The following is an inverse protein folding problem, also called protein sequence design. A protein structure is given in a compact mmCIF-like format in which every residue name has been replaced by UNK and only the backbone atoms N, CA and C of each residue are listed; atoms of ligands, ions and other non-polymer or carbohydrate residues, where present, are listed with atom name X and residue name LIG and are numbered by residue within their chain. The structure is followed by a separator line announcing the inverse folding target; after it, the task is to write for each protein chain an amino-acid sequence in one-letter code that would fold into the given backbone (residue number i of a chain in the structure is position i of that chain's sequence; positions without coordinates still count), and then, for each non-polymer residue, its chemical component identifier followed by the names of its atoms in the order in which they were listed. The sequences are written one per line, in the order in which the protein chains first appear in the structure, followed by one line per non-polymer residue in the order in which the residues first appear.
data_IF_570004743978
#
_entry.id   IF_570004743978
#
_cell.length_a   1.000
_cell.length_b   1.000
_cell.length_c   1.000
_cell.angle_alpha   90.00
_cell.angle_beta   90.00
_cell.angle_gamma   90.00
#
_symmetry.space_group_name_H-M   'P 1'
#
loop_
_entity.id
_entity.type
_entity.pdbx_description
1 polymer ?
#
# COMPACT_ATOMS: atom_id res chain seq x y z
N UNK A 1 -35.56 0.11 11.24
CA UNK A 1 -35.09 0.99 9.96
C UNK A 1 -35.88 1.23 9.40
N UNK A 2 -35.24 2.85 8.84
CA UNK A 2 -36.27 4.22 7.95
C UNK A 2 -36.54 3.60 6.99
N UNK A 3 -37.51 2.87 6.65
CA UNK A 3 -37.99 2.59 5.25
C UNK A 3 -38.54 4.22 4.66
N UNK A 4 -37.35 5.23 4.49
CA UNK A 4 -37.57 6.82 3.59
C UNK A 4 -37.12 6.68 2.72
N UNK A 5 -37.18 7.08 1.41
CA UNK A 5 -36.76 7.19 0.51
C UNK A 5 -35.06 7.95 0.74
N UNK A 6 -34.09 7.91 -0.42
CA UNK A 6 -32.99 8.28 -0.50
C UNK A 6 -32.95 9.89 -0.10
N UNK A 7 -33.92 10.63 -0.61
CA UNK A 7 -33.34 12.09 -0.53
C UNK A 7 -35.22 12.63 0.08
N UNK A 8 -35.53 12.47 1.02
CA UNK A 8 -37.31 12.57 1.18
C UNK A 8 -37.63 14.06 0.97
N UNK A 9 -36.77 15.23 0.90
CA UNK A 9 -37.25 16.14 0.40
C UNK A 9 -37.52 16.22 -1.65
N UNK A 10 -36.20 15.77 -1.46
CA UNK A 10 -36.10 15.80 -3.00
C UNK A 10 -37.03 15.11 -3.89
N UNK A 11 -37.37 14.14 -3.37
CA UNK A 11 -38.46 13.14 -3.82
C UNK A 11 -39.83 13.66 -3.36
N UNK A 12 -40.23 13.97 -1.94
CA UNK A 12 -41.63 14.97 -2.27
C UNK A 12 -41.49 16.28 -3.20
N UNK A 13 -40.29 17.02 -3.60
CA UNK A 13 -40.87 17.81 -4.59
C UNK A 13 -40.93 17.40 -5.96
N UNK A 14 -40.14 16.36 -6.34
CA UNK A 14 -40.85 15.83 -7.37
C UNK A 14 -41.94 15.10 -7.74
N UNK A 15 -42.23 14.75 -6.43
CA UNK A 15 -44.05 14.04 -6.50
C UNK A 15 -45.11 14.86 -6.68
N UNK A 16 -44.65 16.48 -5.75
CA UNK A 16 -45.86 17.28 -6.05
C UNK A 16 -45.52 17.74 -7.47
N UNK A 17 -44.74 17.86 -8.19
CA UNK A 17 -44.93 18.27 -9.26
C UNK A 17 -45.01 17.41 -10.53
N UNK A 18 -44.82 15.86 -10.39
CA UNK A 18 -45.10 15.02 -11.19
C UNK A 18 -46.19 14.20 -11.18
N UNK A 19 -46.95 14.57 -9.96
CA UNK A 19 -47.67 13.28 -9.68
C UNK A 19 -49.18 14.06 -8.79
N UNK A 20 -49.97 13.33 -9.30
CA UNK A 20 -51.58 13.90 -8.62
C UNK A 20 -51.92 13.55 -6.75
N UNK A 21 -51.12 12.97 -6.54
CA UNK A 21 -51.24 12.33 -4.83
C UNK A 21 -51.27 13.41 -4.14
N UNK A 22 -52.32 12.94 -2.98
CA UNK A 22 -52.26 13.46 -1.92
C UNK A 22 -50.82 14.09 -0.98
N UNK A 23 -51.36 15.69 0.16
CA UNK A 23 -50.01 15.67 1.24
C UNK A 23 -50.16 14.35 2.10
N UNK A 24 -50.98 13.74 2.34
CA UNK A 24 -50.94 12.79 3.47
C UNK A 24 -49.91 11.18 2.58
N UNK A 25 -50.39 11.10 1.65
CA UNK A 25 -49.88 9.85 0.85
C UNK A 25 -48.53 10.68 0.69
N UNK A 26 -48.10 11.61 0.15
CA UNK A 26 -46.27 12.21 0.13
C UNK A 26 -45.44 12.09 1.87
N UNK A 27 -46.37 12.29 2.24
CA UNK A 27 -46.20 13.10 3.82
C UNK A 27 -45.39 11.18 4.24
N UNK A 28 -46.47 10.23 4.03
CA UNK A 28 -46.54 9.27 4.56
C UNK A 28 -45.35 8.57 4.04
N UNK A 29 -45.39 8.69 2.56
CA UNK A 29 -44.22 8.00 1.94
C UNK A 29 -43.02 8.62 2.25
N UNK A 30 -42.71 10.10 2.24
CA UNK A 30 -41.26 10.64 2.63
C UNK A 30 -41.19 10.92 4.11
N UNK A 31 -42.03 10.61 4.85
CA UNK A 31 -41.93 10.58 6.70
C UNK A 31 -41.58 11.96 6.89
N UNK A 32 -42.48 13.00 5.62
CA UNK A 32 -42.35 14.01 6.29
C UNK A 32 -43.52 14.73 7.07
N UNK A 33 -43.77 15.78 7.94
CA UNK A 33 -45.42 16.19 8.43
C UNK A 33 -45.83 16.95 6.94
N UNK A 34 -46.93 16.75 6.83
CA UNK A 34 -47.61 17.34 6.38
C UNK A 34 -47.97 18.54 6.24
N UNK A 35 -47.53 19.44 7.37
CA UNK A 35 -46.75 21.11 6.75
C UNK A 35 -45.80 21.06 6.04
N UNK A 36 -44.59 20.08 6.31
CA UNK A 36 -43.47 20.27 5.45
C UNK A 36 -43.57 20.18 4.01
N UNK A 37 -45.00 19.22 3.56
CA UNK A 37 -44.98 19.04 2.27
C UNK A 37 -45.73 20.14 1.79
N UNK A 38 -47.20 20.29 2.39
CA UNK A 38 -47.36 22.10 2.20
C UNK A 38 -46.37 23.12 1.79
N UNK A 39 -45.82 23.31 2.68
CA UNK A 39 -44.99 24.10 2.43
C UNK A 39 -43.63 24.17 1.29
N UNK A 40 -43.25 22.89 1.27
CA UNK A 40 -42.37 22.33 -0.15
C UNK A 40 -43.58 22.53 -1.60
N UNK A 41 -45.01 22.58 -1.65
CA UNK A 41 -45.77 23.33 -2.96
C UNK A 41 -45.84 24.47 -2.95
N UNK A 42 -46.06 25.37 -1.65
CA UNK A 42 -45.95 26.76 -1.66
C UNK A 42 -44.26 27.53 -1.81
N UNK A 43 -42.97 26.55 -2.18
CA UNK A 43 -42.11 26.65 -2.38
C UNK A 43 -41.58 27.80 -0.99
N UNK A 44 -42.11 27.44 0.04
CA UNK A 44 -41.12 28.17 0.56
C UNK A 44 -40.14 27.42 1.79
N UNK A 45 -40.63 25.93 1.66
CA UNK A 45 -39.62 25.09 1.95
C UNK A 45 -38.93 24.41 0.97
N UNK A 46 -37.73 23.62 1.04
CA UNK A 46 -36.61 23.61 -0.32
C UNK A 46 -36.61 24.19 -1.35
N UNK A 47 -36.68 25.82 -1.39
CA UNK A 47 -36.23 26.52 -2.50
C UNK A 47 -34.64 25.79 -2.53
N UNK A 48 -34.72 25.69 -4.22
CA UNK A 48 -33.42 25.28 -4.70
C UNK A 48 -32.66 23.42 -4.81
N UNK A 49 -34.07 22.87 -3.81
CA UNK A 49 -33.45 21.29 -4.61
C UNK A 49 -34.47 21.28 -5.51
N UNK A 50 -33.20 20.20 -6.27
CA UNK A 50 -33.80 19.72 -7.83
C UNK A 50 -34.63 18.45 -7.28
N UNK A 51 -35.48 18.24 -7.42
CA UNK A 51 -36.41 17.18 -7.51
C UNK A 51 -36.00 15.98 -8.03
N UNK A 52 -35.97 15.03 -6.84
CA UNK A 52 -35.49 13.63 -7.48
C UNK A 52 -36.34 12.26 -7.54
N UNK A 53 -36.15 11.55 -9.20
CA UNK A 53 -37.34 10.78 -9.52
C UNK A 53 -37.01 9.73 -8.91
N UNK A 54 -38.44 9.52 -7.78
CA UNK A 54 -38.27 7.73 -7.35
C UNK A 54 -38.19 6.83 -8.60
N UNK A 55 -38.76 6.84 -9.54
CA UNK A 55 -39.00 5.90 -10.91
C UNK A 55 -37.68 5.46 -11.11
N UNK A 56 -36.88 6.25 -11.53
CA UNK A 56 -35.61 6.13 -12.05
C UNK A 56 -34.98 5.65 -10.81
N UNK A 57 -35.13 6.14 -9.76
CA UNK A 57 -34.31 5.45 -8.52
C UNK A 57 -34.11 4.19 -8.15
N UNK A 58 -35.48 3.54 -8.90
CA UNK A 58 -36.03 2.34 -8.53
C UNK A 58 -36.67 2.45 -6.65
N UNK A 59 -36.88 2.94 -6.45
CA UNK A 59 -37.93 3.48 -4.82
C UNK A 59 -38.94 3.37 -5.11
N UNK A 60 -40.19 3.59 -6.14
CA UNK A 60 -41.02 3.56 -6.81
C UNK A 60 -41.38 2.63 -7.88
N UNK A 61 -42.34 1.72 -8.30
CA UNK A 61 -42.73 0.95 -9.00
C UNK A 61 -44.02 2.21 -9.83
N UNK A 62 -43.86 1.70 -11.36
CA UNK A 62 -44.97 3.02 -11.72
C UNK A 62 -46.43 2.52 -11.97
N UNK A 63 -46.58 1.09 -11.87
CA UNK A 63 -47.71 0.54 -11.74
C UNK A 63 -48.52 0.90 -10.27
N UNK A 64 -47.69 1.23 -8.97
CA UNK A 64 -47.97 1.82 -7.83
C UNK A 64 -47.97 3.08 -7.51
N UNK A 65 -47.36 3.54 -8.50
CA UNK A 65 -47.91 5.04 -8.71
C UNK A 65 -49.10 5.53 -9.13
N UNK A 66 -49.42 4.56 -10.13
CA UNK A 66 -50.98 4.88 -10.69
C UNK A 66 -51.82 4.08 -9.92
N UNK A 67 -51.50 3.21 -9.32
CA UNK A 67 -52.72 2.81 -7.99
C UNK A 67 -52.92 4.04 -7.19
N UNK A 68 -51.83 4.35 -6.38
CA UNK A 68 -52.20 5.51 -5.74
C UNK A 68 -52.65 6.64 -6.22
N UNK A 69 -52.40 7.68 -7.44
CA UNK A 69 -52.74 8.15 -7.97
C UNK A 69 -54.78 7.98 -8.16
N UNK A 70 -55.39 7.19 -8.56
CA UNK A 70 -56.72 6.70 -8.55
C UNK A 70 -57.28 6.60 -7.27
N UNK A 71 -56.51 6.18 -6.22
CA UNK A 71 -57.21 5.74 -4.85
C UNK A 71 -56.57 6.48 -4.05
N UNK A 72 -56.70 7.77 -3.44
CA UNK A 72 -56.64 9.14 -2.20
C UNK A 72 -55.97 8.21 -1.01
N UNK A 73 -56.57 6.98 -0.91
CA UNK A 73 -56.90 6.20 0.83
C UNK A 73 -55.20 5.17 0.36
N UNK A 74 -54.94 5.24 -0.81
CA UNK A 74 -53.96 3.98 -0.96
C UNK A 74 -52.31 4.43 -0.56
N UNK A 75 -51.67 3.52 0.15
CA UNK A 75 -50.32 3.99 1.18
C UNK A 75 -49.18 3.52 0.20
N UNK A 76 -48.21 4.28 -0.21
CA UNK A 76 -47.19 4.06 -1.23
C UNK A 76 -46.05 3.35 -0.24
N UNK A 77 -45.79 1.84 -0.87
CA UNK A 77 -45.25 1.23 -0.44
C UNK A 77 -43.19 1.71 -1.03
N UNK A 78 -42.23 1.45 -0.42
CA UNK A 78 -40.47 1.78 -0.69
C UNK A 78 -40.52 0.42 -1.54
N UNK A 79 -40.21 0.71 -2.36
CA UNK A 79 -39.82 -0.75 -3.00
C UNK A 79 -38.20 -1.16 -2.81
N UNK A 80 -37.94 -1.67 -1.76
CA UNK A 80 -36.87 -2.21 -1.32
C UNK A 80 -35.58 -3.02 -2.29
N UNK A 81 -34.33 -1.98 -2.95
CA UNK A 81 -33.45 -2.45 -3.99
C UNK A 81 -33.22 -4.00 -3.15
N UNK A 82 -33.69 -4.98 -4.01
CA UNK A 82 -32.85 -6.28 -3.79
C UNK A 82 -31.16 -6.26 -3.84
N UNK A 83 -30.44 -4.86 -4.25
CA UNK A 83 -28.99 -5.16 -5.06
C UNK A 83 -28.11 -4.37 -3.66
N UNK A 84 -27.80 -5.40 -2.42
CA UNK A 84 -27.00 -4.80 -1.52
C UNK A 84 -25.74 -4.47 -2.16
N UNK A 85 -25.43 -3.64 -2.68
CA UNK A 85 -24.24 -3.26 -2.69
C UNK A 85 -22.77 -3.41 -1.56
N UNK A 86 -22.00 -3.98 -2.09
CA UNK A 86 -20.68 -4.03 -1.08
C UNK A 86 -20.34 -2.37 -0.51
N UNK A 87 -19.98 -2.45 0.72
CA UNK A 87 -19.54 -1.29 0.89
C UNK A 87 -18.60 -0.62 0.23
N UNK A 88 -18.27 0.47 0.15
CA UNK A 88 -17.35 0.97 -0.79
C UNK A 88 -16.03 1.04 0.35
N UNK A 89 -14.83 0.06 0.20
CA UNK A 89 -13.56 0.44 0.93
C UNK A 89 -13.53 2.08 0.97
N UNK A 90 -13.75 3.01 2.97
CA UNK A 90 -13.44 3.52 3.40
C UNK A 90 -11.47 4.11 2.50
N UNK A 91 -11.33 4.75 2.00
CA UNK A 91 -10.11 4.93 1.31
C UNK A 91 -9.37 6.01 2.40
N UNK A 92 -8.49 5.06 3.08
CA UNK A 92 -7.62 5.85 4.65
C UNK A 92 -6.94 7.46 4.26
N UNK A 93 -7.65 8.37 4.43
CA UNK A 93 -7.22 9.77 4.46
C UNK A 93 -5.89 9.83 5.12
N UNK A 94 -5.12 11.37 4.26
CA UNK A 94 -4.25 11.87 4.83
C UNK A 94 -4.25 11.43 7.02
N UNK A 95 -2.92 10.62 7.20
CA UNK A 95 -2.92 10.74 8.78
C UNK A 95 -2.80 12.16 9.33
N UNK A 96 -3.07 12.86 9.83
CA UNK A 96 -2.71 14.35 10.67
C UNK A 96 -1.97 13.47 12.09
N UNK A 97 -0.47 13.45 11.75
CA UNK A 97 0.54 13.67 13.25
C UNK A 97 0.04 15.18 13.79
N UNK A 98 -0.25 14.62 15.04
CA UNK A 98 -0.16 15.74 16.39
C UNK A 98 1.28 16.48 16.21
N UNK A 99 1.15 18.18 16.75
CA UNK A 99 2.54 18.78 16.72
C UNK A 99 3.51 17.78 17.57
N UNK A 100 2.88 17.48 19.07
CA UNK A 100 3.83 16.49 19.80
C UNK A 100 4.44 15.58 19.28
N UNK A 101 4.44 14.84 17.92
CA UNK A 101 4.56 13.59 17.40
C UNK A 101 5.38 14.02 16.10
N UNK A 102 5.92 15.43 15.78
CA UNK A 102 6.73 15.69 14.99
C UNK A 102 7.64 15.61 14.69
N UNK A 103 8.64 15.79 16.57
CA UNK A 103 9.79 15.83 16.58
C UNK A 103 10.46 14.80 16.68
N UNK A 104 9.16 13.64 16.78
CA UNK A 104 9.98 11.90 16.58
C UNK A 104 10.00 11.61 14.83
N UNK A 105 9.39 12.48 13.73
CA UNK A 105 9.65 12.05 12.44
C UNK A 105 10.82 12.31 11.66
N UNK A 106 11.89 13.25 12.62
CA UNK A 106 13.25 12.98 11.91
C UNK A 106 13.95 12.08 12.71
N UNK A 107 13.63 10.91 13.74
CA UNK A 107 14.28 10.14 14.41
C UNK A 107 13.76 9.25 13.69
N UNK A 108 12.46 9.02 13.04
CA UNK A 108 12.11 7.77 12.46
C UNK A 108 12.64 7.86 11.02
N UNK A 109 13.45 9.06 10.12
CA UNK A 109 13.47 8.84 9.58
C UNK A 109 14.84 8.52 9.20
N UNK A 110 15.50 8.90 10.46
CA UNK A 110 16.93 8.48 10.88
C UNK A 110 17.08 7.45 10.83
N UNK A 111 16.16 6.44 11.43
CA UNK A 111 16.34 4.89 11.95
C UNK A 111 15.76 4.42 10.26
N UNK A 112 15.14 4.50 9.46
CA UNK A 112 14.70 3.92 8.13
C UNK A 112 15.97 4.08 7.11
N UNK A 113 16.74 5.25 7.00
CA UNK A 113 17.50 5.37 6.40
C UNK A 113 18.74 4.41 6.78
N UNK A 114 18.94 4.58 7.89
CA UNK A 114 20.27 3.87 8.81
C UNK A 114 19.91 2.03 8.49
N UNK A 115 18.63 1.89 8.77
CA UNK A 115 18.49 0.13 8.80
C UNK A 115 17.77 -0.46 7.58
N UNK A 116 17.20 0.02 6.85
CA UNK A 116 16.45 -0.35 5.77
C UNK A 116 17.09 1.20 4.40
N UNK A 117 18.32 0.80 3.62
CA UNK A 117 18.47 1.67 2.75
C UNK A 117 17.87 1.15 1.08
N UNK A 118 16.99 0.11 1.22
CA UNK A 118 15.90 -0.23 0.03
C UNK A 118 15.36 0.13 0.02
N UNK A 119 14.67 1.02 0.85
CA UNK A 119 13.57 1.32 1.21
C UNK A 119 13.57 3.30 0.04
N UNK A 120 12.95 3.47 -1.29
CA UNK A 120 12.43 4.82 -2.13
C UNK A 120 12.35 5.91 -1.21
N UNK A 121 13.05 7.04 -1.05
CA UNK A 121 12.36 7.75 -0.84
C UNK A 121 10.87 8.44 -0.81
N UNK A 122 10.13 8.14 -1.66
CA UNK A 122 8.67 8.17 -1.75
C UNK A 122 8.06 7.00 -1.01
N UNK A 123 8.66 5.61 -0.85
CA UNK A 123 8.30 5.09 0.13
C UNK A 123 8.23 5.82 1.55
N UNK A 124 9.53 5.89 2.17
CA UNK A 124 9.52 6.53 3.33
C UNK A 124 8.84 7.59 4.02
N UNK A 125 8.34 8.83 2.74
CA UNK A 125 7.39 10.30 2.52
C UNK A 125 6.06 9.51 3.11
N UNK A 126 5.70 8.33 2.53
CA UNK A 126 3.77 7.48 2.58
C UNK A 126 4.05 7.16 4.35
N UNK A 127 5.43 6.44 4.24
CA UNK A 127 5.54 5.89 5.88
C UNK A 127 5.41 6.64 6.61
N UNK A 128 6.20 7.58 6.91
CA UNK A 128 6.37 8.64 7.94
C UNK A 128 5.30 9.68 8.06
N UNK A 129 5.17 10.37 6.44
CA UNK A 129 3.78 11.51 6.35
C UNK A 129 4.90 12.73 6.17
N UNK A 130 6.26 12.55 5.62
CA UNK A 130 7.01 13.68 5.54
C UNK A 130 7.41 13.94 4.32
N UNK A 131 8.03 15.00 4.15
CA UNK A 131 8.19 16.05 2.70
C UNK A 131 9.32 15.64 2.50
N UNK A 132 9.73 15.55 0.95
CA UNK A 132 11.13 15.48 0.17
C UNK A 132 12.29 16.31 0.95
N UNK A 133 11.77 17.27 1.37
CA UNK A 133 12.96 18.36 1.41
C UNK A 133 13.34 18.02 3.09
N UNK A 134 12.48 17.71 3.86
CA UNK A 134 13.22 17.22 5.31
C UNK A 134 13.55 15.69 5.18
N UNK A 135 13.32 15.11 4.64
CA UNK A 135 13.71 13.89 4.22
C UNK A 135 15.32 13.93 3.71
N UNK A 136 15.42 14.81 2.61
CA UNK A 136 16.96 15.19 1.92
C UNK A 136 17.63 15.49 3.06
N UNK A 137 16.90 16.77 3.79
CA UNK A 137 17.59 17.35 4.82
C UNK A 137 18.38 16.84 6.24
N UNK A 138 18.18 15.48 6.61
CA UNK A 138 18.14 14.44 7.30
C UNK A 138 19.09 13.80 6.91
N UNK A 139 19.47 13.17 5.76
CA UNK A 139 20.39 12.66 4.42
C UNK A 139 21.55 13.22 4.79
N UNK A 140 21.44 14.78 4.48
CA UNK A 140 22.87 15.05 4.52
C UNK A 140 23.22 16.18 5.54
N UNK A 141 22.53 15.83 6.94
CA UNK A 141 22.58 15.93 8.38
C UNK A 141 22.35 18.13 7.98
N UNK A 142 21.83 18.35 7.63
CA UNK A 142 21.52 19.65 7.29
C UNK A 142 20.61 20.13 7.98
N UNK A 143 19.76 19.23 8.69
CA UNK A 143 18.72 19.67 9.62
C UNK A 143 18.99 20.25 10.78
N UNK A 144 18.26 21.90 11.50
CA UNK A 144 18.36 22.27 12.61
C UNK A 144 18.89 21.21 13.86
N UNK A 145 18.25 20.46 13.64
CA UNK A 145 18.63 19.59 15.04
C UNK A 145 19.07 18.19 14.61
N UNK A 146 19.83 18.41 13.99
CA UNK A 146 20.63 17.26 13.28
C UNK A 146 21.91 16.03 14.27
N UNK A 147 22.50 16.83 15.37
CA UNK A 147 23.39 16.81 16.53
C UNK A 147 22.38 16.12 17.00
N UNK A 148 20.93 15.99 17.87
CA UNK A 148 20.54 15.56 18.80
C UNK A 148 19.44 14.40 18.59
N UNK A 149 19.64 14.50 17.09
CA UNK A 149 18.68 13.39 16.56
C UNK A 149 18.84 12.04 16.97
N UNK A 150 18.21 10.71 17.33
CA UNK A 150 18.31 9.60 17.91
C UNK A 150 17.67 8.48 16.79
N UNK A 151 18.13 7.46 16.24
CA UNK A 151 17.66 6.52 15.27
C UNK A 151 16.72 6.01 16.70
N UNK A 152 15.04 6.04 15.83
CA UNK A 152 14.49 5.12 16.65
C UNK A 152 13.32 4.76 15.90
N UNK A 153 12.24 3.51 15.76
CA UNK A 153 11.57 2.58 14.83
C UNK A 153 10.10 3.62 14.64
N UNK A 154 9.97 3.74 13.29
CA UNK A 154 8.75 4.31 13.29
C UNK A 154 7.70 3.20 13.93
N UNK A 155 7.59 2.44 13.69
CA UNK A 155 6.39 1.38 14.27
C UNK A 155 6.08 1.78 15.76
N UNK A 156 7.52 1.78 16.80
CA UNK A 156 7.16 1.68 18.17
C UNK A 156 6.63 3.67 18.03
N UNK A 157 7.06 4.51 17.44
CA UNK A 157 6.09 5.58 17.28
C UNK A 157 4.93 6.15 16.91
N UNK A 158 4.33 4.97 16.28
CA UNK A 158 3.22 4.92 15.95
C UNK A 158 2.58 5.91 14.83
N UNK A 159 4.15 5.80 14.08
CA UNK A 159 3.70 6.19 12.23
C UNK A 159 3.20 5.68 11.65
N UNK A 160 3.85 4.21 11.23
CA UNK A 160 3.50 3.54 10.93
C UNK A 160 3.18 2.26 10.93
N UNK A 161 2.57 1.16 10.53
CA UNK A 161 2.15 -0.08 11.07
C UNK A 161 2.90 -1.32 10.92
N UNK A 162 3.26 -2.32 11.11
CA UNK A 162 4.45 -3.11 11.06
C UNK A 162 3.51 -3.89 9.89
N UNK A 163 2.31 -3.85 9.76
CA UNK A 163 2.14 -4.41 7.89
C UNK A 163 2.50 -3.30 7.12
N UNK A 164 2.40 -2.03 7.18
CA UNK A 164 2.43 -1.14 6.13
C UNK A 164 4.12 -1.02 5.90
N UNK A 165 4.71 -1.53 6.69
CA UNK A 165 6.48 -1.49 6.82
C UNK A 165 7.04 -2.78 6.24
N UNK A 166 6.43 -3.75 6.40
CA UNK A 166 6.80 -5.18 6.08
C UNK A 166 6.51 -5.04 4.35
N UNK A 167 5.45 -4.62 4.28
CA UNK A 167 4.63 -4.27 2.43
C UNK A 167 5.12 -3.28 2.04
N UNK A 168 5.90 -2.55 2.24
CA UNK A 168 6.49 -1.42 1.63
C UNK A 168 8.11 -2.22 1.28
N UNK A 169 9.13 -2.61 2.44
CA UNK A 169 9.88 -3.00 2.85
C UNK A 169 9.94 -4.52 1.39
N UNK A 170 9.34 -5.58 1.41
CA UNK A 170 8.87 -6.48 0.56
C UNK A 170 8.65 -5.81 -0.95
N UNK A 171 7.97 -4.96 -1.15
CA UNK A 171 8.25 -3.98 -2.16
C UNK A 171 8.99 -3.34 -3.09
N UNK A 172 9.64 -3.00 -1.96
CA UNK A 172 11.16 -2.61 -2.63
C UNK A 172 12.43 -3.16 -2.60
N UNK A 173 12.20 -4.74 -1.80
CA UNK A 173 13.35 -5.83 -2.19
C UNK A 173 13.14 -6.19 -3.83
N UNK A 174 11.52 -6.29 -4.06
CA UNK A 174 11.23 -6.66 -5.54
C UNK A 174 11.71 -6.24 -6.37
N UNK A 175 11.67 -4.47 -6.23
CA UNK A 175 11.73 -3.46 -6.93
C UNK A 175 13.56 -3.23 -7.00
N UNK A 176 14.52 -3.74 -6.46
CA UNK A 176 15.71 -3.93 -6.38
C UNK A 176 16.21 -4.87 -7.54
N UNK A 177 16.51 -4.83 -8.82
CA UNK A 177 17.54 -5.98 -9.40
C UNK A 177 18.70 -6.39 -8.58
N UNK A 178 18.55 -7.75 -8.38
CA UNK A 178 19.45 -8.82 -7.77
C UNK A 178 20.74 -8.32 -8.04
N UNK A 179 21.55 -7.47 -7.03
CA UNK A 179 22.76 -7.01 -7.26
C UNK A 179 23.52 -8.06 -7.46
N UNK A 180 24.12 -8.35 -8.74
CA UNK A 180 24.63 -9.49 -9.13
C UNK A 180 26.27 -9.21 -8.13
N UNK A 181 25.96 -10.18 -7.43
CA UNK A 181 27.38 -10.53 -6.18
C UNK A 181 28.64 -10.51 -7.00
N UNK A 182 29.29 -9.46 -7.68
CA UNK A 182 30.28 -9.45 -8.17
C UNK A 182 31.52 -10.25 -7.76
N UNK A 183 31.20 -11.73 -7.64
CA UNK A 183 32.23 -12.57 -7.27
C UNK A 183 33.73 -13.02 -7.89
N UNK A 184 34.58 -11.93 -7.30
CA UNK A 184 35.84 -11.47 -7.75
C UNK A 184 36.69 -12.47 -6.69
N UNK A 185 37.27 -13.58 -7.07
CA UNK A 185 38.08 -14.55 -6.44
C UNK A 185 37.98 -14.82 -5.62
N UNK A 186 36.21 -15.15 -5.54
CA UNK A 186 36.02 -16.14 -3.81
C UNK A 186 36.75 -17.42 -3.47
N UNK A 187 37.28 -17.62 -2.43
CA UNK A 187 37.95 -18.72 -2.18
C UNK A 187 36.76 -19.69 -1.97
N UNK A 188 37.49 -20.91 -2.55
CA UNK A 188 36.35 -22.34 -2.83
C UNK A 188 35.82 -22.93 -1.56
N UNK A 189 34.37 -23.21 -1.23
CA UNK A 189 34.01 -23.78 -0.21
C UNK A 189 34.97 -24.56 0.24
N UNK A 190 34.58 -24.48 2.09
CA UNK A 190 35.91 -25.31 2.53
C UNK A 190 35.37 -26.96 2.66
N UNK A 191 34.06 -27.40 2.26
CA UNK A 191 33.55 -28.45 1.58
C UNK A 191 34.49 -29.29 0.81
N UNK A 192 34.80 -28.24 0.09
CA UNK A 192 35.80 -28.83 -1.65
C UNK A 192 37.19 -29.19 -0.68
N UNK A 193 37.96 -28.57 -0.05
CA UNK A 193 38.83 -28.61 1.20
C UNK A 193 39.22 -29.29 1.76
N UNK A 194 38.27 -29.74 2.61
CA UNK A 194 38.35 -30.59 4.00
C UNK A 194 37.41 -31.73 3.56
N UNK A 195 37.15 -31.82 2.56
CA UNK A 195 35.96 -33.39 2.33
C UNK A 195 37.01 -34.29 2.28
N UNK A 196 36.71 -35.28 3.11
CA UNK A 196 37.37 -36.51 3.10
C UNK A 196 36.82 -37.09 1.88
N UNK A 197 37.84 -37.36 1.10
CA UNK A 197 36.96 -38.29 -0.23
C UNK A 197 37.45 -39.61 0.03
N UNK A 198 35.75 -40.38 0.07
CA UNK A 198 36.06 -41.65 0.62
C UNK A 198 36.48 -42.62 -0.77
N UNK A 199 37.60 -42.22 -0.99
CA UNK A 199 38.07 -43.54 -1.81
C UNK A 199 38.84 -44.14 -0.55
N UNK A 200 37.97 -45.29 -0.53
CA UNK A 200 38.57 -46.65 0.03
C UNK A 200 39.75 -47.44 -0.94
N UNK A 201 41.07 -47.21 -0.63
CA UNK A 201 41.96 -48.04 -1.12
C UNK A 201 42.21 -49.26 -1.49
N UNK A 202 41.68 -49.98 -2.51
CA UNK A 202 41.55 -50.91 -2.78
C UNK A 202 43.04 -52.14 -2.80
N UNK A 203 44.45 -51.47 -2.56
CA UNK A 203 45.32 -51.65 -2.94
C UNK A 203 46.67 -51.53 -2.37
N UNK A 204 46.93 -52.48 -1.37
CA UNK A 204 48.21 -51.80 -0.25
C UNK A 204 49.27 -50.88 -0.76
N UNK A 205 49.54 -50.82 -2.21
CA UNK A 205 50.57 -49.89 -3.15
C UNK A 205 49.93 -48.19 -3.22
N UNK A 206 48.46 -48.11 -3.02
CA UNK A 206 48.20 -46.73 -2.25
C UNK A 206 48.03 -46.39 -1.05
N UNK A 207 48.48 -47.02 0.12
CA UNK A 207 48.83 -46.51 1.19
C UNK A 207 49.88 -46.24 1.63
N UNK A 208 50.56 -47.24 0.99
CA UNK A 208 52.23 -46.73 1.28
C UNK A 208 52.78 -46.42 0.37
N UNK A 209 52.78 -45.98 -0.65
CA UNK A 209 53.23 -45.51 -2.01
C UNK A 209 54.48 -46.54 -2.15
N UNK A 210 54.63 -46.46 -3.56
CA UNK A 210 55.98 -47.57 -4.35
C UNK A 210 56.41 -46.71 -4.28
N UNK A 211 57.99 -46.95 -3.85
CA UNK A 211 59.41 -46.12 -4.33
C UNK A 211 60.01 -46.57 -5.54
N UNK A 212 58.77 -46.29 -6.59
CA UNK A 212 60.00 -46.60 -8.13
C UNK A 212 60.68 -45.51 -7.84
N UNK A 213 61.96 -45.89 -8.66
CA UNK A 213 63.21 -45.19 -8.85
C UNK A 213 63.01 -44.52 -10.08
N UNK A 214 62.80 -43.31 -10.10
CA UNK A 214 62.68 -42.04 -10.79
C UNK A 214 64.31 -42.02 -11.40
N UNK A 215 64.29 -42.66 -12.71
CA UNK A 215 65.46 -42.47 -13.63
C UNK A 215 64.84 -41.27 -14.78
N UNK A 216 65.30 -40.46 -14.87
CA UNK A 216 65.41 -39.45 -15.94
C UNK A 216 64.52 -39.03 -17.08
N UNK A 217 64.97 -37.45 -17.50
CA UNK A 217 64.30 -36.80 -18.76
C UNK A 217 63.08 -36.05 -18.35
N UNK A 218 62.72 -34.48 -18.10
CA UNK A 218 63.23 -33.63 -18.87
C UNK A 218 63.65 -32.44 -17.80
N UNK A 219 65.10 -32.08 -18.43
CA UNK A 219 65.28 -30.67 -17.89
C UNK A 219 64.96 -29.95 -19.16
N UNK A 220 63.72 -29.25 -18.96
CA UNK A 220 63.77 -27.93 -19.95
C UNK A 220 64.78 -26.86 -19.46
N UNK A 221 65.72 -26.54 -20.74
CA UNK A 221 67.27 -24.97 -20.71
C UNK A 221 66.25 -24.04 -19.55
N UNK A 222 66.24 -23.40 -18.86
CA UNK A 222 66.23 -22.27 -18.37
C UNK A 222 67.07 -21.50 -18.53
N UNK A 223 66.72 -20.29 -19.84
CA UNK A 223 68.05 -19.45 -20.49
C UNK A 223 68.47 -18.26 -19.76
N UNK A 224 69.41 -18.59 -19.37
CA UNK A 224 70.14 -17.33 -18.03
C UNK A 224 69.51 -15.92 -18.95
N UNK A 225 69.22 -15.83 -20.26
CA UNK A 225 69.68 -14.17 -20.95
C UNK A 225 68.00 -13.57 -20.38
N UNK A 226 67.12 -14.40 -19.69
CA UNK A 226 66.03 -13.95 -19.40
C UNK A 226 65.75 -13.88 -18.06
N UNK A 227 66.57 -13.51 -16.85
CA UNK A 227 66.58 -13.51 -15.91
C UNK A 227 67.28 -12.12 -15.56
N UNK A 228 68.24 -11.77 -16.29
CA UNK A 228 68.81 -10.20 -16.02
C UNK A 228 68.50 -9.69 -17.16
N UNK A 229 67.59 -8.59 -17.08
CA UNK A 229 67.00 -8.11 -17.46
C UNK A 229 67.68 -7.06 -18.31
N UNK A 230 68.26 -6.81 -19.56
CA UNK A 230 68.90 -5.73 -20.15
C UNK A 230 69.05 -4.22 -19.82
N UNK A 231 70.04 -3.97 -18.25
CA UNK A 231 69.77 -2.85 -17.89
C UNK A 231 71.42 -2.40 -18.78
N UNK A 232 71.78 -0.98 -18.77
CA UNK A 232 72.21 0.12 -18.65
C UNK A 232 72.52 0.08 -20.93
N UNK A 233 72.65 1.18 -21.41
CA UNK A 233 73.27 2.27 -20.62
C UNK A 233 72.48 3.97 -22.15
#
# INVERSE_FOLDING_TARGET
MSDAPLMPKATAVWLIDNTSLTFEQIADFCKLHPLEVKGIADGEVATGIKGHDPITSGQIGREELARAERDKNHMLKLQVSKVRLPPMKKVRGPRYTPLSRRQDRPNAILWLVRNHPELKDAQIMRLVGTTKSTLQAIRDRTHWNSASLSPMDPVTLGLCSQIDLDFEVGRAAKDRPAVEEDHGQTLMPAEYTTGRQSHEPSTEAEVFGSHGNKNKQDRDDIDVASVFGRSSN
#
